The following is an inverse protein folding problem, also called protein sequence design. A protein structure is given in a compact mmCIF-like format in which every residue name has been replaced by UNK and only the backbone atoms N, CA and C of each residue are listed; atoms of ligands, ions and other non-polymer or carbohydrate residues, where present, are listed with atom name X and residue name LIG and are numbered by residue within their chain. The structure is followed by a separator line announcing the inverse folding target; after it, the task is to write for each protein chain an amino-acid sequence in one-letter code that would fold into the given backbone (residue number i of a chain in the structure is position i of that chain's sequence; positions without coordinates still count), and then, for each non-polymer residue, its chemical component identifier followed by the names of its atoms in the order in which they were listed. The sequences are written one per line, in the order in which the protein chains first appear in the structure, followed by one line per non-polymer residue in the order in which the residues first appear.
data_IF_157803006093
#
_entry.id   IF_157803006093
#
_cell.length_a   1.000
_cell.length_b   1.000
_cell.length_c   1.000
_cell.angle_alpha   90.00
_cell.angle_beta   90.00
_cell.angle_gamma   90.00
#
_symmetry.space_group_name_H-M   'P 1'
#
loop_
_entity.id
_entity.type
_entity.pdbx_description
1 polymer ?
#
# COMPACT_ATOMS: atom_id res chain seq x y z
N UNK A 1 -11.87 -11.22 -20.01
CA UNK A 1 -10.78 -11.52 -20.83
C UNK A 1 -9.87 -12.30 -20.58
N UNK A 2 -9.88 -13.92 -20.51
CA UNK A 2 -8.28 -14.50 -19.94
C UNK A 2 -7.47 -14.26 -21.06
N UNK A 3 -5.88 -14.32 -20.47
CA UNK A 3 -5.09 -14.07 -21.41
C UNK A 3 -4.30 -15.56 -21.35
N UNK A 4 -3.35 -16.10 -22.36
CA UNK A 4 -2.55 -17.29 -22.25
C UNK A 4 -1.32 -17.28 -21.62
N UNK A 5 -0.33 -17.60 -22.08
CA UNK A 5 0.96 -17.65 -21.42
C UNK A 5 1.82 -16.05 -21.44
N UNK A 6 1.53 -15.02 -22.15
CA UNK A 6 1.98 -13.60 -22.24
C UNK A 6 0.93 -12.90 -22.63
N UNK A 7 0.79 -11.54 -22.26
CA UNK A 7 0.35 -10.32 -22.60
C UNK A 7 1.22 -8.81 -22.16
N UNK A 8 1.27 -8.25 -23.45
CA UNK A 8 1.56 -6.85 -24.00
C UNK A 8 0.76 -5.74 -23.46
N UNK A 9 0.75 -4.85 -23.42
CA UNK A 9 -0.48 -3.87 -23.54
C UNK A 9 0.22 -2.28 -23.78
N UNK A 10 0.68 -1.80 -24.64
CA UNK A 10 1.58 -0.62 -25.41
C UNK A 10 0.30 0.78 -25.46
N UNK A 11 0.64 1.77 -24.70
CA UNK A 11 -0.23 3.04 -24.52
C UNK A 11 0.56 3.87 -24.88
N UNK A 12 0.18 4.73 -26.14
CA UNK A 12 1.39 6.20 -27.00
C UNK A 12 0.82 7.38 -26.35
N UNK A 13 -0.03 7.49 -25.25
CA UNK A 13 -0.58 9.03 -24.76
C UNK A 13 -1.06 9.08 -23.12
N UNK A 14 -2.24 7.97 -23.53
CA UNK A 14 -2.62 7.90 -21.97
C UNK A 14 -3.38 7.03 -22.24
N UNK A 15 -2.67 6.17 -20.56
CA UNK A 15 -4.02 5.26 -20.11
C UNK A 15 -4.97 5.11 -19.07
N UNK A 16 -5.69 4.72 -18.54
CA UNK A 16 -6.82 5.22 -17.69
C UNK A 16 -7.68 4.05 -16.92
N UNK A 17 -7.70 3.26 -15.89
CA UNK A 17 -8.14 2.40 -15.27
C UNK A 17 -9.11 3.37 -14.19
N UNK A 18 -10.39 2.69 -14.45
CA UNK A 18 -11.93 3.18 -13.76
C UNK A 18 -12.39 2.16 -13.23
N UNK A 19 -12.25 1.74 -12.07
CA UNK A 19 -12.59 0.01 -11.24
C UNK A 19 -13.89 1.14 -10.35
N UNK A 20 -15.18 0.19 -10.17
CA UNK A 20 -16.43 0.87 -9.58
C UNK A 20 -16.43 0.40 -8.46
N UNK A 21 -15.94 -0.86 -7.98
CA UNK A 21 -15.60 -1.77 -6.86
C UNK A 21 -14.27 -1.56 -6.36
N UNK A 22 -14.01 -2.92 -6.75
CA UNK A 22 -12.49 -3.70 -6.10
C UNK A 22 -11.76 -3.60 -7.32
N UNK A 23 -10.50 -3.44 -7.25
CA UNK A 23 -9.23 -4.30 -7.82
C UNK A 23 -8.19 -4.82 -7.06
N UNK A 24 -8.05 -6.19 -7.66
CA UNK A 24 -7.14 -7.10 -7.06
C UNK A 24 -6.11 -7.35 -8.02
N UNK A 25 -4.91 -7.09 -7.75
CA UNK A 25 -3.69 -8.01 -8.47
C UNK A 25 -3.17 -8.56 -8.06
N UNK A 26 -2.92 -9.99 -8.79
CA UNK A 26 -2.47 -11.16 -8.21
C UNK A 26 -0.99 -11.23 -9.06
N UNK A 27 0.48 -11.64 -8.58
CA UNK A 27 1.57 -11.50 -9.48
C UNK A 27 2.07 -13.01 -8.49
N UNK A 28 2.42 -14.02 -9.38
CA UNK A 28 3.19 -15.22 -8.84
C UNK A 28 4.85 -15.35 -8.43
N UNK A 29 5.34 -13.77 -9.29
CA UNK A 29 7.11 -13.94 -9.02
C UNK A 29 7.11 -12.44 -8.73
N UNK A 30 7.13 -11.58 -9.99
CA UNK A 30 8.19 -10.03 -9.17
C UNK A 30 6.50 -9.08 -10.28
N UNK A 31 6.54 -7.94 -9.61
CA UNK A 31 5.73 -6.65 -10.00
C UNK A 31 6.97 -5.39 -9.61
N UNK A 32 6.74 -5.08 -10.94
CA UNK A 32 7.93 -4.15 -11.22
C UNK A 32 7.41 -2.67 -11.81
N UNK A 33 6.97 -1.91 -11.15
CA UNK A 33 6.81 -0.21 -11.78
C UNK A 33 7.65 1.16 -12.07
N UNK A 34 7.82 1.35 -13.29
CA UNK A 34 8.84 2.55 -13.17
C UNK A 34 7.96 3.36 -13.99
N UNK A 35 7.98 4.94 -13.15
CA UNK A 35 7.48 5.85 -13.63
C UNK A 35 8.49 6.93 -13.78
N UNK A 36 8.61 7.72 -14.97
CA UNK A 36 9.53 8.29 -16.03
C UNK A 36 9.33 10.07 -14.59
N UNK A 37 8.34 9.99 -14.21
CA UNK A 37 8.45 11.59 -13.12
C UNK A 37 7.89 11.60 -12.18
N UNK A 38 6.41 11.47 -11.81
CA UNK A 38 6.11 11.43 -10.65
C UNK A 38 5.22 9.68 -10.26
N UNK A 39 4.91 9.70 -9.50
CA UNK A 39 4.34 8.15 -8.71
C UNK A 39 3.42 9.11 -8.00
N UNK A 40 1.99 8.56 -8.14
CA UNK A 40 1.15 9.22 -6.61
C UNK A 40 0.11 8.23 -6.08
N UNK A 41 0.38 7.30 -4.96
CA UNK A 41 -0.34 6.34 -4.44
C UNK A 41 -1.31 6.86 -3.68
N UNK A 42 -2.33 7.33 -3.23
CA UNK A 42 -3.51 7.94 -2.54
C UNK A 42 -4.47 6.56 -2.37
N UNK A 43 -5.15 6.78 -0.91
CA UNK A 43 -5.71 5.94 -0.34
C UNK A 43 -6.86 7.12 0.94
N UNK A 44 -8.48 6.54 0.96
CA UNK A 44 -9.03 7.57 1.34
C UNK A 44 -8.56 7.03 3.21
N UNK A 45 -8.27 6.17 3.61
CA UNK A 45 -8.21 5.87 4.79
C UNK A 45 -7.23 5.29 5.42
N UNK A 46 -6.67 4.09 4.47
CA UNK A 46 -5.90 3.32 5.12
C UNK A 46 -4.78 2.67 3.76
N UNK A 47 -3.28 3.52 3.83
CA UNK A 47 -2.57 3.25 2.61
C UNK A 47 -1.21 2.02 3.49
N UNK A 48 -1.09 0.64 3.18
CA UNK A 48 -0.34 0.11 3.50
C UNK A 48 0.85 -0.58 2.96
N UNK A 49 2.27 -0.70 2.92
CA UNK A 49 3.15 -1.38 2.52
C UNK A 49 3.27 -2.74 3.33
N UNK A 50 3.42 -4.18 2.98
CA UNK A 50 3.98 -4.92 3.93
C UNK A 50 4.71 -6.21 3.11
N UNK A 51 6.15 -6.13 3.82
CA UNK A 51 6.80 -7.57 3.59
C UNK A 51 7.09 -8.45 5.13
N UNK A 52 6.38 -9.50 4.85
CA UNK A 52 6.87 -10.07 6.53
C UNK A 52 6.12 -9.26 7.30
N UNK A 53 7.42 -9.48 8.29
CA UNK A 53 6.63 -8.33 9.62
C UNK A 53 7.24 -7.07 9.46
N UNK A 54 7.62 -6.85 8.34
CA UNK A 54 7.70 -5.24 8.04
C UNK A 54 6.94 -4.33 7.62
N UNK A 55 6.78 -3.26 7.69
CA UNK A 55 5.34 -2.66 7.58
C UNK A 55 5.37 -0.54 7.40
N UNK A 56 5.08 -0.41 6.59
CA UNK A 56 4.57 1.14 6.47
C UNK A 56 3.20 1.43 6.17
N UNK A 57 2.54 2.20 6.89
CA UNK A 57 1.17 2.42 6.90
C UNK A 57 0.85 4.17 7.09
N UNK A 58 -0.18 4.12 6.16
CA UNK A 58 -0.45 6.00 6.36
C UNK A 58 -1.86 5.37 6.44
N UNK A 59 -2.38 6.64 7.08
CA UNK A 59 -3.81 6.70 7.92
C UNK A 59 -3.99 7.92 7.77
N UNK A 60 -5.63 8.10 7.67
CA UNK A 60 -6.57 9.23 7.41
C UNK A 60 -6.19 10.49 8.45
N UNK A 61 -5.78 10.63 9.35
CA UNK A 61 -6.09 11.03 10.60
C UNK A 61 -4.33 11.77 10.78
N UNK A 62 -3.45 11.08 9.32
CA UNK A 62 -2.03 11.71 9.34
C UNK A 62 -1.43 11.13 9.63
N UNK A 63 -1.56 10.12 10.37
CA UNK A 63 -0.60 8.86 11.06
C UNK A 63 0.34 8.52 10.06
N UNK A 64 1.68 8.03 10.46
CA UNK A 64 2.41 7.31 9.76
C UNK A 64 3.07 6.91 10.99
N UNK A 65 3.08 5.42 10.21
CA UNK A 65 3.52 3.78 10.97
C UNK A 65 4.92 3.16 10.44
N UNK A 66 6.03 3.53 11.28
CA UNK A 66 7.21 2.55 10.41
C UNK A 66 7.45 1.39 11.31
N UNK A 67 6.90 0.15 11.16
CA UNK A 67 7.65 -0.94 12.14
C UNK A 67 8.23 -2.24 11.74
N UNK A 68 9.20 -2.69 11.67
CA UNK A 68 10.52 -3.83 11.62
C UNK A 68 11.47 -3.81 12.91
N UNK A 69 12.07 -5.63 12.60
CA UNK A 69 12.90 -5.68 13.50
C UNK A 69 13.95 -5.11 13.66
N UNK A 70 14.46 -4.50 12.59
CA UNK A 70 15.62 -3.92 12.86
C UNK A 70 14.94 -2.35 11.85
N UNK A 71 15.67 -1.19 12.20
CA UNK A 71 15.09 0.34 11.43
C UNK A 71 16.67 0.67 11.07
N UNK A 72 17.55 0.84 9.92
CA UNK A 72 18.59 1.88 9.78
C UNK A 72 17.82 2.95 9.10
N UNK A 73 18.45 4.34 9.72
CA UNK A 73 18.75 5.33 9.18
C UNK A 73 19.61 6.12 8.91
N UNK A 74 20.11 6.02 7.63
CA UNK A 74 21.51 6.77 7.29
C UNK A 74 21.34 8.02 6.22
N UNK A 75 22.17 8.82 6.68
CA UNK A 75 21.45 10.54 6.59
C UNK A 75 23.18 10.94 5.90
N UNK A 76 23.50 11.26 4.15
CA UNK A 76 25.17 11.62 4.05
C UNK A 76 25.18 12.90 4.72
N UNK A 77 24.08 13.55 4.46
CA UNK A 77 24.29 15.19 4.89
C UNK A 77 23.82 15.74 5.70
N UNK A 78 22.28 14.92 6.45
CA UNK A 78 21.51 15.18 7.49
C UNK A 78 20.36 14.57 7.72
N UNK A 79 20.27 14.25 8.78
CA UNK A 79 18.76 13.74 9.20
C UNK A 79 18.07 14.42 10.28
N UNK A 80 16.80 15.38 9.83
CA UNK A 80 16.53 16.26 10.76
C UNK A 80 15.15 16.03 11.36
N UNK A 81 14.77 16.29 11.76
CA UNK A 81 13.18 16.09 12.97
C UNK A 81 12.65 17.18 13.80
N UNK A 82 11.79 17.88 13.40
CA UNK A 82 10.71 18.80 14.19
C UNK A 82 9.97 18.25 14.81
N UNK A 83 9.89 18.67 16.23
CA UNK A 83 8.74 18.20 16.96
C UNK A 83 8.24 19.07 18.21
N UNK A 84 7.73 18.73 18.59
CA UNK A 84 7.32 19.49 20.80
C UNK A 84 8.17 18.59 21.15
N UNK A 85 7.63 17.25 20.70
CA UNK A 85 8.69 15.72 21.60
C UNK A 85 8.98 14.78 20.65
N UNK A 86 10.49 14.33 21.47
CA UNK A 86 10.46 13.04 20.76
C UNK A 86 10.82 12.18 21.93
N UNK A 87 10.43 11.14 21.66
CA UNK A 87 10.61 9.69 22.46
C UNK A 87 11.50 8.87 21.82
N UNK A 88 12.30 8.60 22.69
CA UNK A 88 13.28 7.15 22.63
C UNK A 88 13.55 6.33 23.50
N UNK A 89 13.21 5.08 23.25
CA UNK A 89 13.59 3.86 23.97
C UNK A 89 11.99 4.61 24.91
N UNK A 90 10.91 4.89 25.05
CA UNK A 90 10.18 4.72 26.37
C UNK A 90 8.93 4.34 26.31
N UNK A 91 8.99 3.23 25.53
CA UNK A 91 7.96 2.11 24.78
C UNK A 91 6.19 2.84 24.92
N UNK A 92 6.41 4.38 24.52
CA UNK A 92 5.61 4.97 23.98
C UNK A 92 4.90 4.81 22.18
N UNK A 93 5.52 4.40 21.63
CA UNK A 93 5.27 3.98 20.08
C UNK A 93 3.94 3.40 20.09
N UNK A 94 3.07 3.63 19.30
CA UNK A 94 1.79 2.82 18.47
C UNK A 94 2.41 1.78 18.07
N UNK A 95 1.53 0.48 17.85
CA UNK A 95 1.32 -0.22 16.45
C UNK A 95 0.65 0.02 15.68
N UNK A 96 0.67 0.36 14.53
CA UNK A 96 0.32 0.28 13.53
C UNK A 96 -1.15 -0.19 13.62
N UNK A 97 -2.24 0.75 13.15
CA UNK A 97 -4.03 0.46 13.36
C UNK A 97 -3.61 -1.33 11.88
N UNK A 98 -4.82 -1.90 12.21
CA UNK A 98 -4.93 -2.89 11.50
C UNK A 98 -6.13 -2.28 10.21
N UNK A 99 -5.11 -2.61 9.29
CA UNK A 99 -6.79 -2.24 8.20
C UNK A 99 -8.16 -2.66 8.07
N UNK A 100 -9.28 -1.54 7.99
CA UNK A 100 -10.84 -2.03 8.39
C UNK A 100 -10.82 -3.73 7.59
N UNK A 101 -11.61 -4.21 7.96
CA UNK A 101 -11.86 -5.66 7.70
C UNK A 101 -12.55 -4.78 5.99
N UNK A 102 -12.29 -5.32 4.65
CA UNK A 102 -13.09 -5.57 3.85
C UNK A 102 -14.35 -6.15 4.02
N UNK A 103 -15.76 -5.66 4.01
CA UNK A 103 -16.61 -6.92 4.11
C UNK A 103 -16.94 -7.09 2.58
N UNK A 104 -15.94 -8.24 1.94
CA UNK A 104 -16.06 -9.21 0.98
C UNK A 104 -17.78 -9.08 0.37
N UNK A 105 -18.27 -7.75 -0.88
CA UNK A 105 -19.06 -7.95 -1.09
C UNK A 105 -19.56 -9.51 -1.64
N UNK A 106 -20.66 -10.19 -1.58
CA UNK A 106 -21.17 -11.43 -1.76
C UNK A 106 -20.55 -11.38 -3.44
N UNK A 107 -20.07 -12.64 -3.51
CA UNK A 107 -19.63 -13.61 -4.52
C UNK A 107 -21.48 -13.06 -5.32
N UNK A 108 -21.42 -12.22 -6.97
CA UNK A 108 -22.58 -12.47 -7.53
C UNK A 108 -23.29 -13.95 -7.78
N UNK A 109 -22.32 -15.05 -7.62
CA UNK A 109 -22.64 -16.22 -7.73
C UNK A 109 -23.02 -17.01 -6.85
N UNK A 110 -23.08 -16.44 -5.14
CA UNK A 110 -23.38 -17.04 -4.14
C UNK A 110 -24.51 -16.24 -3.91
N UNK A 111 -25.29 -15.72 -4.51
CA UNK A 111 -27.07 -15.28 -4.56
C UNK A 111 -27.86 -15.79 -5.77
N UNK A 112 -27.19 -17.22 -6.38
CA UNK A 112 -28.27 -17.81 -7.08
C UNK A 112 -28.54 -19.10 -6.48
N UNK A 113 -29.27 -18.99 -4.94
CA UNK A 113 -30.13 -20.25 -4.54
C UNK A 113 -31.24 -20.28 -4.99
N UNK A 114 -31.77 -20.82 -6.34
CA UNK A 114 -32.96 -21.65 -6.85
C UNK A 114 -33.43 -20.31 -7.60
#
# INVERSE_FOLDING_TARGET
SEVGIFKSLNVGMKYNVNVGRNASVNVGNSKTESTGKTAVYSAGEHLELVCGEARLVLTSDGGIFLNGKHIELQGVDSLNGDSKLISWNCGVSKKPPEASEQQDDPDPSDLIMY
#
